data_IF_396421446236
#
_entry.id   IF_396421446236
#
_cell.length_a   1.000
_cell.length_b   1.000
_cell.length_c   1.000
_cell.angle_alpha   90.00
_cell.angle_beta   90.00
_cell.angle_gamma   90.00
#
_symmetry.space_group_name_H-M   'P 1'
#
loop_
_entity.id
_entity.type
_entity.pdbx_description
1 polymer ?
#
# COMPACT_ATOMS: atom_id res chain seq x y z
N UNK A 1 36.22 -26.97 -36.06
CA UNK A 1 34.57 -26.93 -37.11
C UNK A 1 34.65 -25.47 -37.78
N UNK A 2 34.06 -25.16 -38.31
CA UNK A 2 33.77 -24.23 -39.39
C UNK A 2 32.28 -23.57 -38.82
N UNK A 3 32.30 -22.52 -37.83
CA UNK A 3 31.42 -21.91 -37.12
C UNK A 3 29.79 -21.70 -38.90
N UNK A 4 28.97 -22.22 -38.64
CA UNK A 4 27.61 -21.99 -40.12
C UNK A 4 27.68 -20.34 -39.84
N UNK A 5 27.06 -19.50 -40.53
CA UNK A 5 27.02 -18.41 -41.10
C UNK A 5 25.57 -18.02 -40.32
N UNK A 6 24.59 -19.01 -40.16
CA UNK A 6 23.29 -19.26 -39.19
C UNK A 6 23.14 -19.51 -37.61
N UNK A 7 24.52 -19.18 -37.01
CA UNK A 7 24.38 -18.87 -35.50
C UNK A 7 23.35 -17.46 -35.67
N UNK A 8 22.43 -17.64 -35.25
CA UNK A 8 21.26 -16.60 -34.62
C UNK A 8 22.36 -16.48 -33.11
N UNK A 9 23.12 -15.32 -32.63
CA UNK A 9 23.71 -15.21 -31.88
C UNK A 9 22.64 -13.87 -30.86
N UNK A 10 22.80 -14.62 -29.87
CA UNK A 10 21.69 -14.52 -28.51
C UNK A 10 22.17 -12.99 -28.51
N UNK A 11 22.98 -12.67 -28.71
CA UNK A 11 23.50 -11.28 -28.17
C UNK A 11 23.30 -10.22 -29.45
N UNK A 12 22.57 -10.37 -30.00
CA UNK A 12 22.00 -9.82 -31.82
C UNK A 12 20.94 -9.29 -31.73
N UNK A 13 20.02 -10.25 -31.16
CA UNK A 13 18.58 -10.23 -31.17
C UNK A 13 18.22 -9.26 -29.55
N UNK A 14 18.41 -8.06 -29.96
CA UNK A 14 17.87 -7.16 -29.34
C UNK A 14 15.73 -7.24 -29.29
N UNK A 15 15.52 -8.33 -27.99
CA UNK A 15 13.99 -7.96 -28.08
C UNK A 15 13.29 -7.07 -27.31
N UNK A 16 12.42 -6.26 -28.72
CA UNK A 16 11.86 -5.09 -28.34
C UNK A 16 10.87 -4.96 -27.18
N UNK A 17 10.53 -6.20 -26.40
CA UNK A 17 9.80 -6.14 -25.25
C UNK A 17 10.98 -6.28 -24.34
N UNK A 18 12.10 -6.48 -24.09
CA UNK A 18 12.75 -5.72 -23.36
C UNK A 18 13.44 -4.98 -23.28
N UNK A 19 13.42 -4.01 -24.38
CA UNK A 19 13.88 -2.61 -24.91
C UNK A 19 12.68 -2.02 -24.10
N UNK A 20 12.36 -1.93 -22.88
CA UNK A 20 11.37 -1.70 -22.28
C UNK A 20 11.86 -0.20 -21.30
N UNK A 21 12.78 0.30 -21.77
CA UNK A 21 12.93 1.62 -20.29
C UNK A 21 12.05 2.56 -20.34
N UNK A 22 12.30 2.41 -19.07
CA UNK A 22 11.15 3.45 -18.24
C UNK A 22 9.98 2.94 -17.45
N UNK A 23 9.87 1.31 -17.92
CA UNK A 23 8.54 0.51 -17.80
C UNK A 23 9.43 -0.77 -16.22
N UNK A 24 10.85 -0.43 -16.61
CA UNK A 24 11.65 -1.50 -16.01
C UNK A 24 11.58 -1.39 -14.34
N UNK A 25 11.18 -2.66 -13.38
CA UNK A 25 11.35 -2.64 -12.15
C UNK A 25 12.11 -1.26 -11.34
N UNK A 26 13.66 -1.69 -11.83
CA UNK A 26 14.48 -0.17 -11.13
C UNK A 26 14.21 0.93 -11.83
N UNK A 27 13.85 1.28 -12.97
CA UNK A 27 13.42 2.40 -13.24
C UNK A 27 11.94 3.34 -12.58
N UNK A 28 11.03 2.33 -12.51
CA UNK A 28 10.14 2.83 -11.65
C UNK A 28 10.33 3.24 -10.44
N UNK A 29 11.30 2.21 -9.68
CA UNK A 29 11.44 2.25 -8.34
C UNK A 29 12.48 3.66 -8.14
N UNK A 30 13.39 3.78 -8.80
CA UNK A 30 14.26 5.22 -9.21
C UNK A 30 13.51 6.33 -9.15
N UNK A 31 12.24 6.22 -10.22
CA UNK A 31 11.11 7.66 -10.44
C UNK A 31 10.18 8.04 -9.43
N UNK A 32 10.33 6.74 -8.92
CA UNK A 32 8.92 6.63 -7.40
C UNK A 32 9.73 7.48 -6.00
N UNK A 33 11.27 7.02 -6.10
CA UNK A 33 11.81 7.64 -5.14
C UNK A 33 12.31 9.00 -5.21
N UNK A 34 12.33 9.64 -6.50
CA UNK A 34 12.78 10.78 -6.94
C UNK A 34 11.63 11.84 -6.95
N UNK A 35 10.42 10.88 -7.24
CA UNK A 35 9.21 11.86 -6.94
C UNK A 35 8.70 11.64 -5.33
N UNK A 36 9.70 12.69 -4.70
CA UNK A 36 9.23 13.20 -3.44
C UNK A 36 7.77 13.46 -3.32
N UNK A 37 6.99 12.72 -2.82
CA UNK A 37 5.56 13.63 -2.46
C UNK A 37 5.62 14.09 -1.52
N UNK A 38 5.74 15.47 -1.18
CA UNK A 38 6.11 16.55 -0.55
C UNK A 38 4.64 15.84 0.90
N UNK A 39 5.49 14.78 1.76
CA UNK A 39 4.44 14.62 2.62
C UNK A 39 3.83 15.53 3.47
N UNK A 40 4.41 16.71 3.72
CA UNK A 40 4.02 17.93 4.61
C UNK A 40 2.81 18.74 4.01
N UNK A 41 2.73 18.00 2.26
CA UNK A 41 0.96 18.65 2.04
C UNK A 41 0.05 17.63 2.44
N UNK A 42 -0.95 18.08 2.29
CA UNK A 42 -2.34 17.72 3.16
C UNK A 42 -2.58 16.25 2.00
N UNK A 43 -2.93 15.55 2.76
CA UNK A 43 -3.26 14.06 1.73
C UNK A 43 -4.21 14.63 1.25
N UNK A 44 -4.08 14.07 -0.50
CA UNK A 44 -5.43 14.06 -1.76
C UNK A 44 -6.63 13.18 -0.94
N UNK A 45 -7.38 14.43 -0.53
CA UNK A 45 -8.94 13.47 0.57
C UNK A 45 -9.63 12.59 -1.03
N UNK A 46 -10.24 11.38 -1.10
CA UNK A 46 -11.02 10.90 -1.89
C UNK A 46 -12.69 11.38 -1.99
N UNK A 47 -12.89 11.96 -2.70
CA UNK A 47 -14.42 12.61 -2.33
C UNK A 47 -14.59 14.17 -3.31
N UNK A 48 -13.95 13.47 -4.66
CA UNK A 48 -14.63 14.63 -5.37
C UNK A 48 -16.26 14.81 -5.51
N UNK A 49 -16.70 15.98 -5.48
CA UNK A 49 -18.16 16.50 -5.90
C UNK A 49 -19.23 15.00 -6.72
N UNK A 50 -18.44 14.01 -7.09
CA UNK A 50 -18.93 12.63 -7.33
C UNK A 50 -20.40 11.82 -6.35
N UNK A 51 -21.00 11.96 -6.70
CA UNK A 51 -22.35 12.01 -5.96
C UNK A 51 -22.44 10.12 -5.85
N UNK A 52 -21.58 10.00 -6.52
CA UNK A 52 -21.10 8.32 -6.22
C UNK A 52 -20.11 7.67 -5.60
N UNK A 53 -19.62 8.67 -4.82
CA UNK A 53 -18.63 8.09 -3.48
C UNK A 53 -19.36 7.95 -2.40
N UNK A 54 -18.78 6.58 -1.93
CA UNK A 54 -19.36 5.76 -1.02
C UNK A 54 -18.93 6.49 0.49
N UNK A 55 -17.53 7.50 0.54
CA UNK A 55 -17.02 7.60 1.71
C UNK A 55 -16.99 9.55 1.53
N UNK A 56 -17.82 9.83 2.54
CA UNK A 56 -17.88 11.38 2.31
C UNK A 56 -16.28 11.81 2.40
N UNK A 57 -16.27 13.32 2.07
CA UNK A 57 -14.91 13.93 2.01
C UNK A 57 -14.68 14.60 3.86
N UNK A 58 -15.67 14.17 4.56
CA UNK A 58 -15.81 15.02 6.05
C UNK A 58 -15.26 13.60 6.74
N UNK A 59 -14.72 12.33 6.21
CA UNK A 59 -14.43 11.17 6.83
C UNK A 59 -12.81 11.55 6.89
N UNK A 60 -12.01 11.17 7.85
CA UNK A 60 -10.51 11.37 8.18
C UNK A 60 -10.17 10.12 7.64
N UNK A 61 -9.23 10.39 7.06
CA UNK A 61 -8.42 9.33 5.94
C UNK A 61 -6.96 9.22 7.48
N UNK A 62 -5.99 8.13 7.16
CA UNK A 62 -5.10 7.72 7.51
C UNK A 62 -4.10 8.55 8.24
N UNK A 63 -3.89 9.44 7.58
CA UNK A 63 -2.71 10.41 7.38
C UNK A 63 -3.84 11.50 8.22
N UNK A 64 -4.68 11.77 8.11
CA UNK A 64 -5.29 12.84 9.54
C UNK A 64 -5.33 12.19 10.55
N UNK A 65 -5.81 10.60 10.96
CA UNK A 65 -5.87 10.18 12.14
C UNK A 65 -4.06 10.08 12.22
N UNK A 66 -3.30 9.93 11.80
CA UNK A 66 -1.98 9.64 12.50
C UNK A 66 -1.03 11.37 12.55
N UNK A 67 -1.64 12.46 11.74
CA UNK A 67 -1.67 13.77 12.09
C UNK A 67 -2.61 13.75 13.55
N UNK A 68 -3.25 13.69 13.89
CA UNK A 68 -4.07 13.82 15.24
C UNK A 68 -3.38 12.96 15.92
N UNK A 69 -3.05 11.59 15.96
CA UNK A 69 -1.91 11.51 17.17
C UNK A 69 -0.94 11.90 17.38
N UNK A 70 0.08 12.38 16.34
CA UNK A 70 1.35 13.30 16.32
C UNK A 70 0.69 14.66 16.95
N UNK A 71 -0.30 15.33 16.66
CA UNK A 71 -0.60 16.54 17.23
C UNK A 71 -1.40 16.20 18.89
N UNK A 72 -1.63 15.41 19.22
CA UNK A 72 -2.21 14.67 20.82
C UNK A 72 -1.21 14.12 21.87
N UNK A 73 0.10 13.35 21.22
CA UNK A 73 0.59 13.07 21.88
C UNK A 73 0.32 12.02 22.18
N UNK A 74 -1.05 11.35 21.99
CA UNK A 74 -1.65 9.92 22.45
C UNK A 74 -1.55 9.41 21.22
N UNK A 75 -1.18 8.14 20.93
CA UNK A 75 -1.67 7.14 20.35
C UNK A 75 -2.60 6.53 20.54
N UNK A 76 -3.88 6.12 20.09
CA UNK A 76 -5.21 5.19 19.93
C UNK A 76 -4.67 3.91 19.53
N UNK A 77 -4.81 3.20 21.08
CA UNK A 77 -4.14 2.09 20.63
C UNK A 77 -5.80 0.76 20.36
N UNK A 78 -6.87 1.69 20.47
CA UNK A 78 -7.90 0.78 20.39
C UNK A 78 -8.21 0.26 19.24
N UNK A 79 -7.51 0.57 17.93
CA UNK A 79 -7.19 -0.56 16.92
C UNK A 79 -6.78 -1.83 17.07
N UNK A 80 -5.86 -1.81 17.91
CA UNK A 80 -5.28 -3.08 19.00
C UNK A 80 -5.79 -4.13 19.79
N UNK A 81 -7.15 -3.88 20.38
CA UNK A 81 -7.82 -4.22 21.13
C UNK A 81 -8.65 -5.21 20.41
N UNK A 82 -8.29 -5.41 18.93
CA UNK A 82 -9.32 -6.18 18.62
C UNK A 82 -11.16 -6.49 18.52
N UNK A 83 -11.60 -7.13 17.72
CA UNK A 83 -12.92 -7.47 17.77
C UNK A 83 -13.31 -8.61 18.76
N UNK A 84 -14.14 -8.14 19.41
CA UNK A 84 -15.03 -9.05 19.80
C UNK A 84 -15.38 -10.68 19.28
N UNK A 85 -14.55 -11.75 19.99
CA UNK A 85 -14.28 -13.31 19.63
C UNK A 85 -15.97 -13.37 19.28
N UNK A 86 -16.21 -13.67 18.42
CA UNK A 86 -18.18 -14.18 18.28
C UNK A 86 -17.72 -15.33 18.27
N UNK A 87 -16.86 -16.41 18.36
CA UNK A 87 -16.80 -17.62 17.66
C UNK A 87 -17.11 -17.99 19.09
N UNK A 88 -18.29 -19.39 18.81
CA UNK A 88 -18.62 -20.20 19.44
C UNK A 88 -17.52 -21.47 20.28
N UNK A 89 -16.55 -21.16 19.65
CA UNK A 89 -15.04 -22.01 20.42
C UNK A 89 -14.49 -22.07 21.31
N UNK A 90 -15.09 -20.77 21.93
CA UNK A 90 -14.68 -20.41 23.44
C UNK A 90 -14.14 -21.82 24.41
N UNK A 91 -14.82 -23.03 24.00
CA UNK A 91 -14.34 -24.04 25.00
C UNK A 91 -12.82 -24.81 24.18
N UNK A 92 -12.21 -24.84 23.32
CA UNK A 92 -10.41 -24.07 23.24
C UNK A 92 -10.21 -23.24 23.13
N UNK A 93 -10.44 -21.97 22.95
CA UNK A 93 -9.79 -20.96 22.95
C UNK A 93 -9.60 -20.12 24.29
N UNK A 94 -10.26 -21.01 25.37
CA UNK A 94 -10.38 -19.88 27.14
C UNK A 94 -11.42 -18.81 26.71
N UNK A 95 -12.22 -18.47 28.04
CA UNK A 95 -12.17 -17.41 27.90
C UNK A 95 -11.81 -15.99 27.60
N UNK A 96 -12.63 -15.40 26.05
CA UNK A 96 -12.00 -14.06 25.47
C UNK A 96 -12.90 -13.22 25.69
N UNK A 97 -14.29 -12.99 25.99
CA UNK A 97 -14.76 -12.03 26.76
C UNK A 97 -13.96 -11.78 27.92
N UNK A 98 -13.25 -10.53 28.24
CA UNK A 98 -12.72 -9.72 29.42
C UNK A 98 -13.76 -9.31 30.18
N UNK A 99 -14.06 -9.32 31.38
CA UNK A 99 -15.12 -9.17 32.31
C UNK A 99 -15.14 -7.59 33.27
N UNK A 100 -15.59 -6.51 32.20
CA UNK A 100 -15.40 -5.58 32.86
C UNK A 100 -16.44 -4.93 33.36
N UNK A 101 -15.79 -5.21 34.94
CA UNK A 101 -16.10 -5.03 36.03
C UNK A 101 -16.69 -3.10 36.03
#
# INVERSE_FOLDING_TARGET
>A
MPRSPDAIDPDTEENSEQSDAGAQAQDVASDALTRRTDLSEDSEKGGGSDRGAVIPDDVPDLVDTMEAMNRSGTIDNGAYAGEPMMDDEEGWLGNTEEDVD
#
